data_IF_605916821451
#
_entry.id   IF_605916821451
#
_cell.length_a   1.000
_cell.length_b   1.000
_cell.length_c   1.000
_cell.angle_alpha   90.00
_cell.angle_beta   90.00
_cell.angle_gamma   90.00
#
_symmetry.space_group_name_H-M   'P 1'
#
loop_
_entity.id
_entity.type
_entity.pdbx_description
1 polymer ?
#
# COMPACT_ATOMS: atom_id res chain seq x y z
N UNK A 1 19.18 -3.95 -2.10
CA UNK A 1 18.98 -2.50 -2.63
C UNK A 1 19.03 -1.49 -1.80
N UNK A 2 19.89 -0.44 -1.55
CA UNK A 2 20.15 0.81 -0.25
C UNK A 2 18.61 1.01 -0.45
N UNK A 3 17.91 2.05 -0.21
CA UNK A 3 16.63 2.87 -0.47
C UNK A 3 15.31 3.12 1.15
N UNK A 4 14.84 3.52 1.01
CA UNK A 4 13.84 4.14 2.15
C UNK A 4 12.55 3.50 2.09
N UNK A 5 12.06 3.35 3.70
CA UNK A 5 10.08 2.49 3.25
C UNK A 5 9.59 3.54 3.06
N UNK A 6 9.40 2.86 1.69
CA UNK A 6 7.93 4.33 1.67
C UNK A 6 6.95 4.19 2.05
N UNK A 7 6.17 4.65 2.98
CA UNK A 7 4.99 4.22 3.54
C UNK A 7 3.96 5.59 3.23
N UNK A 8 2.97 5.17 2.10
CA UNK A 8 1.69 5.73 1.24
C UNK A 8 0.99 5.68 2.27
N UNK A 9 0.60 6.82 2.06
CA UNK A 9 -0.94 7.49 2.84
C UNK A 9 -2.16 7.00 2.13
N UNK A 10 -2.93 7.52 2.74
CA UNK A 10 -4.87 7.32 1.73
C UNK A 10 -5.02 8.37 3.07
N UNK A 11 -6.00 9.08 1.61
CA UNK A 11 -6.70 10.13 2.72
C UNK A 11 -8.04 10.62 1.48
N UNK A 12 -9.28 10.55 2.28
CA UNK A 12 -10.66 10.46 2.44
C UNK A 12 -11.42 11.96 1.88
N UNK A 13 -11.97 13.05 1.26
CA UNK A 13 -12.70 13.87 1.99
C UNK A 13 -13.22 13.43 3.20
N UNK A 14 -12.74 14.34 3.98
CA UNK A 14 -14.23 14.64 4.92
C UNK A 14 -15.52 14.39 5.45
N UNK A 15 -15.77 15.11 4.41
CA UNK A 15 -17.74 15.33 3.72
C UNK A 15 -17.31 14.48 2.65
N UNK A 16 -17.99 13.44 2.78
CA UNK A 16 -18.16 12.53 1.94
C UNK A 16 -19.13 12.72 1.22
N UNK A 17 -19.58 13.20 -0.53
CA UNK A 17 -20.69 13.13 -1.04
C UNK A 17 -21.26 11.67 -1.39
N UNK A 18 -20.08 10.80 -1.13
CA UNK A 18 -20.50 9.57 -2.21
C UNK A 18 -20.74 8.09 -1.09
N UNK A 19 -21.19 7.48 -1.45
CA UNK A 19 -20.77 6.04 -0.50
C UNK A 19 -19.78 4.90 -1.38
N UNK A 20 -18.73 5.07 -0.37
CA UNK A 20 -17.56 4.16 -0.96
C UNK A 20 -17.82 3.45 0.84
N UNK A 21 -17.03 2.25 0.44
CA UNK A 21 -16.36 1.39 0.85
C UNK A 21 -14.95 1.85 1.15
N UNK A 22 -14.48 2.62 2.16
CA UNK A 22 -13.68 3.35 2.39
C UNK A 22 -13.71 4.34 3.73
N UNK A 23 -12.56 3.83 4.96
CA UNK A 23 -12.67 4.76 5.89
C UNK A 23 -13.33 6.39 5.88
N UNK A 24 -14.72 6.38 6.19
CA UNK A 24 -15.49 7.82 6.77
C UNK A 24 -15.52 8.01 7.90
N UNK A 25 -15.60 9.36 8.05
CA UNK A 25 -16.15 10.01 9.19
C UNK A 25 -14.85 9.91 10.22
N UNK A 26 -15.59 9.42 11.81
CA UNK A 26 -15.02 8.46 12.50
C UNK A 26 -13.67 7.33 12.28
N UNK A 27 -13.92 6.84 11.60
CA UNK A 27 -13.45 5.93 10.85
C UNK A 27 -12.15 6.00 10.17
N UNK A 28 -11.91 7.47 9.85
CA UNK A 28 -10.91 8.09 9.25
C UNK A 28 -9.63 8.63 10.78
N UNK A 29 -9.82 8.55 11.70
CA UNK A 29 -9.50 8.82 12.72
C UNK A 29 -8.67 7.45 13.47
N UNK A 30 -9.38 6.65 13.29
CA UNK A 30 -8.94 5.08 13.56
C UNK A 30 -7.74 4.36 12.12
N UNK A 31 -8.12 4.92 11.42
CA UNK A 31 -6.93 4.74 10.47
C UNK A 31 -5.77 5.86 10.95
N UNK A 32 -5.79 6.89 11.29
CA UNK A 32 -5.03 7.63 11.38
C UNK A 32 -3.50 6.78 12.40
N UNK A 33 -4.54 6.87 13.64
CA UNK A 33 -4.23 5.76 15.09
C UNK A 33 -3.33 4.71 14.44
N UNK A 34 -3.90 3.31 13.42
CA UNK A 34 -3.16 2.53 12.92
C UNK A 34 -1.86 2.91 11.87
N UNK A 35 -1.88 4.11 11.26
CA UNK A 35 -0.63 4.78 10.99
C UNK A 35 0.45 4.88 11.99
N UNK A 36 0.08 5.27 12.79
CA UNK A 36 0.78 5.92 13.88
C UNK A 36 1.23 4.43 15.12
N UNK A 37 0.31 3.96 14.91
CA UNK A 37 0.45 2.56 15.58
C UNK A 37 1.42 1.21 14.68
N UNK A 38 1.45 1.56 13.06
CA UNK A 38 2.31 0.48 12.67
C UNK A 38 3.80 1.20 12.36
N UNK A 39 3.77 2.66 12.70
CA UNK A 39 5.47 3.22 12.56
C UNK A 39 6.12 2.97 13.85
N UNK A 40 5.33 3.50 15.44
CA UNK A 40 5.50 3.29 16.36
C UNK A 40 5.99 1.90 16.70
N UNK A 41 5.55 0.71 16.00
CA UNK A 41 6.21 -0.71 16.20
C UNK A 41 7.39 -1.27 15.37
N UNK A 42 7.71 -0.48 14.71
CA UNK A 42 8.71 -0.13 13.51
C UNK A 42 10.21 -0.59 14.58
N UNK A 43 11.30 -1.21 14.43
CA UNK A 43 12.11 -1.19 14.95
C UNK A 43 13.24 0.31 14.43
N UNK A 44 13.47 0.62 15.72
CA UNK A 44 14.28 2.11 15.62
C UNK A 44 15.30 2.33 14.08
N UNK A 45 15.99 1.94 13.26
CA UNK A 45 17.07 2.10 12.55
C UNK A 45 16.18 1.87 11.30
N UNK A 46 14.86 0.99 10.92
CA UNK A 46 13.63 0.99 9.74
C UNK A 46 12.95 1.94 9.66
N UNK A 47 12.66 2.63 11.04
CA UNK A 47 11.45 3.49 11.60
C UNK A 47 12.33 5.16 10.87
N UNK A 48 13.69 5.17 11.60
CA UNK A 48 14.74 6.17 10.78
C UNK A 48 14.85 6.47 9.12
N UNK A 49 14.85 5.25 8.63
CA UNK A 49 14.56 5.44 7.09
C UNK A 49 12.88 5.18 6.84
N UNK A 50 12.19 5.74 7.30
CA UNK A 50 10.95 5.56 6.40
C UNK A 50 10.92 6.81 6.08
N UNK A 51 10.05 7.33 5.15
CA UNK A 51 9.59 8.16 4.37
C UNK A 51 8.08 8.31 4.24
N UNK A 52 7.70 9.14 4.58
CA UNK A 52 6.10 9.20 4.64
C UNK A 52 5.27 10.13 3.22
N UNK A 53 4.94 9.60 2.23
CA UNK A 53 4.16 10.20 1.28
C UNK A 53 2.56 10.43 1.35
N UNK A 54 1.98 11.17 1.84
CA UNK A 54 0.41 12.35 1.86
C UNK A 54 0.08 12.21 0.08
N UNK A 55 -1.30 12.01 0.09
CA UNK A 55 -1.48 12.95 -1.12
C UNK A 55 -1.87 14.19 -0.88
N UNK A 56 -1.17 15.09 -2.32
CA UNK A 56 -1.43 16.38 -2.25
C UNK A 56 -2.21 17.32 -1.66
N UNK A 57 -3.73 17.04 -1.42
CA UNK A 57 -4.76 17.65 -1.51
C UNK A 57 -5.10 17.05 0.36
N UNK A 58 -4.86 17.60 1.05
CA UNK A 58 -5.22 17.91 2.84
C UNK A 58 -6.87 17.54 2.59
N UNK A 59 -7.64 16.66 3.37
CA UNK A 59 -9.01 17.13 2.90
C UNK A 59 -9.79 17.28 4.13
N UNK A 60 -8.69 17.72 5.28
CA UNK A 60 -9.10 18.86 6.60
C UNK A 60 -8.96 17.60 7.58
N UNK A 61 -8.24 16.74 7.34
CA UNK A 61 -7.80 15.35 8.39
C UNK A 61 -6.38 15.82 9.10
N UNK A 62 -5.33 16.73 8.25
CA UNK A 62 -3.85 16.95 9.01
C UNK A 62 -3.42 15.68 9.31
N UNK A 63 -3.87 14.59 8.53
CA UNK A 63 -2.86 13.55 8.97
C UNK A 63 -1.65 13.16 9.30
N UNK A 64 -0.94 14.41 8.42
CA UNK A 64 0.86 14.06 8.26
C UNK A 64 1.01 14.77 9.67
N UNK A 65 0.61 15.91 10.08
CA UNK A 65 0.69 16.75 11.46
C UNK A 65 0.47 15.83 12.76
N UNK A 66 -0.74 14.66 12.08
CA UNK A 66 -1.31 14.32 13.73
C UNK A 66 0.30 13.07 13.83
N UNK A 67 0.26 12.83 12.64
CA UNK A 67 1.28 11.43 12.53
C UNK A 67 2.61 12.67 13.32
N UNK A 68 2.90 13.33 12.81
CA UNK A 68 4.65 13.82 13.35
C UNK A 68 4.76 14.35 14.79
N UNK A 69 3.30 14.64 15.32
CA UNK A 69 3.00 15.12 16.71
C UNK A 69 3.51 13.43 17.52
N UNK A 70 3.59 12.48 17.04
CA UNK A 70 4.16 11.34 17.94
C UNK A 70 5.27 10.93 16.83
N UNK A 71 5.99 11.27 15.96
CA UNK A 71 7.07 11.11 15.71
C UNK A 71 7.39 12.23 14.54
N UNK A 72 8.33 13.10 15.15
CA UNK A 72 8.49 14.65 14.53
C UNK A 72 9.39 14.78 13.78
N UNK A 73 10.16 13.37 13.60
CA UNK A 73 11.38 13.56 12.69
C UNK A 73 11.23 12.85 11.50
N UNK A 74 9.93 12.21 10.84
CA UNK A 74 9.64 11.65 9.95
C UNK A 74 9.79 12.67 8.86
N UNK A 75 10.76 11.90 7.73
CA UNK A 75 10.83 12.13 6.46
C UNK A 75 9.40 12.44 5.51
N UNK A 76 9.22 13.40 5.00
CA UNK A 76 7.81 13.41 4.31
C UNK A 76 8.75 13.20 2.63
N UNK A 77 8.11 12.74 1.43
CA UNK A 77 8.02 13.01 0.06
C UNK A 77 7.09 13.74 -0.39
N UNK A 78 7.53 14.54 -1.45
CA UNK A 78 6.58 15.41 -1.99
C UNK A 78 6.98 15.47 -3.59
N UNK A 79 7.03 14.26 -3.76
CA UNK A 79 7.10 13.88 -5.15
C UNK A 79 6.31 14.21 -6.43
N UNK A 80 6.61 15.03 -7.32
CA UNK A 80 5.52 14.88 -8.13
C UNK A 80 4.48 13.82 -8.47
N UNK A 81 5.20 12.62 -8.89
CA UNK A 81 5.10 11.56 -9.59
C UNK A 81 5.60 10.03 -9.17
N UNK A 82 4.16 9.30 -8.13
CA UNK A 82 4.62 8.35 -7.54
C UNK A 82 5.98 6.97 -8.14
N UNK A 83 5.78 7.44 -9.30
CA UNK A 83 7.11 6.03 -9.73
C UNK A 83 8.30 7.07 -9.12
N UNK A 84 8.83 8.15 -9.07
CA UNK A 84 10.06 8.60 -8.69
C UNK A 84 10.24 8.19 -7.50
N UNK A 85 8.90 7.96 -6.31
CA UNK A 85 9.47 7.88 -4.79
C UNK A 85 9.36 6.28 -4.88
N UNK A 86 9.17 5.55 -5.83
CA UNK A 86 8.83 4.29 -6.13
C UNK A 86 10.38 3.71 -6.17
N UNK A 87 10.87 4.28 -7.11
CA UNK A 87 11.86 3.97 -7.36
C UNK A 87 13.42 4.12 -6.82
N UNK A 88 13.31 5.39 -5.93
CA UNK A 88 14.07 5.63 -4.49
C UNK A 88 14.06 4.83 -3.45
N UNK A 89 12.60 3.67 -3.37
CA UNK A 89 12.42 2.98 -2.13
C UNK A 89 12.79 1.64 -2.46
N UNK A 90 13.30 1.08 -0.90
CA UNK A 90 13.72 -0.97 -0.55
C UNK A 90 11.90 -1.40 -0.52
N UNK A 91 11.01 -0.95 0.08
CA UNK A 91 10.11 -1.85 0.42
C UNK A 91 8.48 -0.55 0.31
N UNK A 92 7.62 -0.48 -0.48
CA UNK A 92 6.53 0.04 -0.50
C UNK A 92 5.33 -0.46 0.91
N UNK A 93 5.10 0.50 1.42
CA UNK A 93 4.11 0.05 2.28
C UNK A 93 2.67 0.71 1.30
N UNK A 94 1.62 -0.27 1.60
CA UNK A 94 0.47 0.54 1.22
C UNK A 94 -0.45 0.38 2.16
N UNK A 95 -1.12 1.28 2.27
CA UNK A 95 -2.67 1.62 3.41
C UNK A 95 -3.98 1.72 2.70
N UNK A 96 -4.00 2.00 1.54
CA UNK A 96 -5.33 1.20 1.78
C UNK A 96 -5.24 0.95 -0.51
N UNK A 97 -6.91 0.30 -0.45
CA UNK A 97 -7.29 -0.54 -2.00
C UNK A 97 -7.07 0.60 -3.02
N UNK A 98 -5.96 0.95 -2.93
CA UNK A 98 -6.08 1.98 -4.59
C UNK A 98 -5.14 1.70 -5.64
N UNK A 99 -4.96 2.72 -6.37
CA UNK A 99 -4.22 2.20 -7.74
C UNK A 99 -2.41 2.30 -7.18
N UNK A 100 -2.02 3.30 -6.04
CA UNK A 100 -0.65 2.91 -5.96
C UNK A 100 -0.05 1.71 -5.49
N UNK A 101 -0.75 0.73 -4.73
CA UNK A 101 -0.80 -0.68 -4.06
C UNK A 101 -0.54 -1.62 -5.41
N UNK A 102 -1.65 -1.34 -6.81
CA UNK A 102 -1.62 -2.21 -7.57
C UNK A 102 -0.34 -1.64 -8.18
N UNK A 103 -0.05 -0.46 -8.35
CA UNK A 103 1.54 -0.36 -9.51
C UNK A 103 2.79 -0.57 -8.71
N UNK A 104 2.66 -0.93 -7.20
CA UNK A 104 3.99 -1.33 -6.88
C UNK A 104 3.86 -2.75 -7.02
N UNK A 105 2.53 -3.62 -7.54
CA UNK A 105 2.62 -4.78 -7.69
C UNK A 105 2.78 -5.18 -9.53
N UNK A 106 2.47 -4.30 -10.15
CA UNK A 106 2.78 -4.36 -11.31
C UNK A 106 4.15 -4.18 -11.59
N UNK A 107 4.69 -3.22 -10.98
CA UNK A 107 6.01 -3.09 -11.21
C UNK A 107 7.31 -4.35 -10.47
N UNK A 108 6.75 -5.07 -9.82
CA UNK A 108 7.45 -6.31 -9.28
C UNK A 108 8.12 -4.83 -8.05
N UNK A 109 7.76 -4.76 -7.60
CA UNK A 109 8.23 -4.36 -6.15
C UNK A 109 8.06 -4.69 -5.17
N UNK A 110 8.70 -4.90 -3.91
CA UNK A 110 8.82 -5.44 -3.02
C UNK A 110 7.67 -4.68 -1.95
N UNK A 111 6.23 -5.51 -1.93
CA UNK A 111 5.34 -4.22 -1.45
C UNK A 111 4.27 -5.30 0.04
N UNK A 112 4.56 -4.62 1.05
CA UNK A 112 3.67 -5.07 1.87
C UNK A 112 2.52 -3.96 2.31
N UNK A 113 1.16 -4.32 2.61
CA UNK A 113 -0.58 -3.50 2.35
C UNK A 113 -0.88 -4.16 3.99
N UNK A 114 -1.19 -3.19 4.09
CA UNK A 114 -2.04 -3.08 5.15
C UNK A 114 -3.26 -2.32 5.52
N UNK A 115 -4.57 -2.87 5.50
CA UNK A 115 -5.35 -1.81 6.23
C UNK A 115 -6.74 -2.79 6.97
N UNK A 116 -7.43 -1.83 7.59
CA UNK A 116 -8.47 -2.62 8.45
C UNK A 116 -9.51 -3.00 7.48
N UNK A 117 -9.70 -4.35 7.51
CA UNK A 117 -11.04 -4.87 6.53
C UNK A 117 -12.35 -4.89 6.55
N UNK A 118 -12.86 -4.11 7.89
CA UNK A 118 -14.21 -3.62 8.19
C UNK A 118 -14.12 -2.12 7.50
N UNK A 119 -13.20 -1.51 6.83
CA UNK A 119 -13.26 -0.46 6.51
C UNK A 119 -13.20 -0.40 4.82
N UNK A 120 -12.66 -1.59 4.10
CA UNK A 120 -12.08 -2.00 2.83
C UNK A 120 -13.15 -3.36 2.33
N UNK A 121 -14.43 -3.34 2.01
CA UNK A 121 -15.39 -4.09 1.63
C UNK A 121 -14.75 -4.42 0.47
N UNK A 122 -14.45 -5.91 0.06
CA UNK A 122 -14.17 -6.69 -0.99
C UNK A 122 -15.09 -7.09 -1.54
N UNK A 123 -14.78 -7.24 -2.97
CA UNK A 123 -16.21 -7.97 -3.61
C UNK A 123 -16.11 -9.86 -3.54
N UNK A 124 -17.21 -10.60 -3.29
CA UNK A 124 -17.24 -11.98 -3.23
C UNK A 124 -15.94 -12.80 -4.29
N UNK A 125 -16.15 -12.14 -5.50
CA UNK A 125 -15.00 -12.87 -6.67
C UNK A 125 -13.39 -12.67 -6.17
N UNK A 126 -13.20 -11.54 -5.58
CA UNK A 126 -11.77 -11.15 -4.88
C UNK A 126 -11.70 -11.90 -3.78
N UNK A 127 -12.34 -12.15 -2.66
CA UNK A 127 -11.49 -12.35 -1.63
C UNK A 127 -10.66 -13.36 -1.65
N UNK A 128 -10.86 -14.38 -2.08
CA UNK A 128 -9.45 -15.47 -2.70
C UNK A 128 -8.27 -15.12 -3.10
N UNK A 129 -8.27 -13.85 -3.81
CA UNK A 129 -7.01 -13.66 -4.37
C UNK A 129 -6.75 -12.90 -3.23
N UNK A 130 -7.64 -11.76 -2.72
CA UNK A 130 -6.84 -11.10 -0.82
C UNK A 130 -6.19 -12.10 -0.06
N UNK A 131 -6.72 -13.30 -0.47
CA UNK A 131 -6.66 -13.83 1.34
C UNK A 131 -5.14 -14.95 0.65
N UNK A 132 -4.82 -14.97 -0.85
CA UNK A 132 -4.07 -15.51 -0.89
C UNK A 132 -2.32 -14.45 -1.04
N UNK A 133 -2.74 -12.88 -0.90
CA UNK A 133 -2.26 -12.31 -0.57
C UNK A 133 -1.54 -12.28 0.49
N UNK A 134 -2.51 -12.38 1.64
CA UNK A 134 -2.52 -12.62 3.23
C UNK A 134 -1.56 -13.58 3.53
N UNK A 135 -1.81 -14.93 2.81
CA UNK A 135 -1.10 -16.13 3.12
C UNK A 135 0.31 -16.20 2.74
N UNK A 136 0.96 -15.08 2.02
CA UNK A 136 2.26 -14.91 1.62
C UNK A 136 2.81 -13.63 1.97
N UNK A 137 2.02 -13.10 3.17
CA UNK A 137 2.91 -11.57 3.60
C UNK A 137 3.05 -10.49 2.76
N UNK A 138 1.89 -10.60 1.57
CA UNK A 138 1.92 -9.24 1.31
C UNK A 138 0.67 -8.70 1.96
N UNK A 139 -0.58 -8.71 2.01
CA UNK A 139 -1.35 -8.23 3.01
C UNK A 139 -1.22 -8.64 4.24
N UNK A 140 -1.84 -7.54 5.35
CA UNK A 140 -1.97 -7.46 6.88
C UNK A 140 -3.27 -7.27 6.99
N UNK A 141 -4.11 -7.54 7.61
CA UNK A 141 -5.60 -6.93 8.47
C UNK A 141 -5.13 -6.02 9.66
N UNK A 142 -3.87 -6.00 9.58
CA UNK A 142 -3.97 -5.44 11.13
C UNK A 142 -1.96 -4.76 11.04
N UNK A 143 -2.17 -2.93 11.62
CA UNK A 143 -1.17 -2.38 11.84
C UNK A 143 0.50 -3.47 12.45
N UNK A 144 -0.11 -4.07 13.38
CA UNK A 144 0.79 -5.11 14.27
C UNK A 144 1.56 -6.23 13.07
N UNK A 145 1.16 -6.85 12.57
CA UNK A 145 0.97 -7.64 11.44
C UNK A 145 2.07 -7.67 10.89
N UNK A 146 1.71 -6.18 10.06
CA UNK A 146 2.48 -5.77 8.69
C UNK A 146 3.69 -4.86 9.33
N UNK A 147 3.85 -4.87 10.58
CA UNK A 147 5.17 -4.20 11.23
C UNK A 147 5.77 -5.16 11.42
N UNK A 148 5.18 -6.06 12.54
CA UNK A 148 6.20 -7.61 12.37
C UNK A 148 6.79 -7.87 11.23
N UNK A 149 6.10 -8.14 10.45
CA UNK A 149 6.66 -8.47 8.65
C UNK A 149 7.69 -7.79 8.29
N UNK A 150 7.67 -6.17 8.13
CA UNK A 150 8.47 -5.06 8.09
C UNK A 150 9.84 -5.16 9.06
N UNK A 151 9.36 -5.41 9.85
CA UNK A 151 11.26 -5.74 10.99
C UNK A 151 11.74 -7.17 10.79
N UNK A 152 11.03 -8.06 10.30
CA UNK A 152 11.60 -9.42 9.91
C UNK A 152 12.33 -9.49 8.82
N UNK A 153 12.14 -8.39 7.92
CA UNK A 153 12.43 -8.82 6.22
C UNK A 153 12.94 -7.37 5.82
N UNK A 154 13.33 -6.82 6.73
CA UNK A 154 13.87 -5.62 6.45
C UNK A 154 15.44 -5.84 5.93
N UNK A 155 16.18 -6.52 6.66
CA UNK A 155 17.36 -6.95 6.55
C UNK A 155 17.51 -7.17 4.69
N UNK A 156 17.06 -8.52 4.49
CA UNK A 156 16.24 -9.07 2.97
C UNK A 156 15.40 -9.11 2.60
N UNK A 157 14.45 -8.01 1.96
CA UNK A 157 13.08 -8.20 1.61
C UNK A 157 13.53 -8.69 0.35
N UNK A 158 14.42 -8.80 -0.22
CA UNK A 158 14.66 -9.13 -1.77
C UNK A 158 14.51 -11.05 -1.39
N UNK A 159 15.18 -11.71 -0.62
CA UNK A 159 14.48 -13.08 0.02
C UNK A 159 13.05 -13.58 -0.07
N UNK A 160 12.46 -12.89 1.07
CA UNK A 160 11.03 -13.16 0.85
C UNK A 160 10.29 -12.72 -0.89
N UNK A 161 10.59 -11.19 -1.34
CA UNK A 161 9.70 -11.21 -2.26
C UNK A 161 10.13 -12.16 -3.40
N UNK A 162 11.30 -12.51 -3.64
CA UNK A 162 11.72 -13.21 -5.19
C UNK A 162 11.45 -15.08 -4.63
N UNK A 163 10.78 -15.53 -3.86
CA UNK A 163 10.56 -16.67 -3.28
C UNK A 163 9.49 -16.79 -4.63
N UNK A 164 9.45 -18.36 -4.45
CA UNK A 164 8.47 -18.67 -5.73
C UNK A 164 7.08 -18.66 -5.03
N UNK A 165 6.73 -19.12 -4.03
CA UNK A 165 5.43 -18.83 -3.03
C UNK A 165 5.21 -17.09 -3.36
N UNK A 166 5.45 -16.08 -3.26
CA UNK A 166 5.45 -14.95 -3.38
C UNK A 166 5.02 -14.26 -4.48
N UNK A 167 6.02 -14.69 -6.02
CA UNK A 167 5.89 -13.91 -6.91
C UNK A 167 4.83 -15.25 -8.14
N UNK A 168 4.40 -15.85 -7.26
CA UNK A 168 3.48 -17.11 -7.68
C UNK A 168 1.98 -15.92 -7.40
N UNK A 169 1.74 -15.79 -6.45
CA UNK A 169 0.18 -15.21 -6.12
C UNK A 169 0.62 -13.72 -6.43
N UNK A 170 1.48 -13.49 -6.21
CA UNK A 170 1.65 -11.74 -6.63
C UNK A 170 1.38 -11.70 -8.31
N UNK A 171 1.86 -12.54 -9.50
CA UNK A 171 1.75 -12.70 -10.56
C UNK A 171 0.18 -13.22 -10.87
N UNK A 172 0.08 -13.97 -10.12
CA UNK A 172 -1.90 -14.44 -10.01
C UNK A 172 -2.74 -13.26 -10.01
N UNK A 173 -2.67 -12.58 -8.95
CA UNK A 173 -3.40 -11.57 -8.48
C UNK A 173 -2.73 -9.95 -9.48
N UNK A 174 -1.45 -9.67 -10.18
CA UNK A 174 -1.72 -9.01 -11.29
C UNK A 174 -1.92 -9.52 -12.26
N UNK A 175 -2.63 -10.52 -12.98
CA UNK A 175 -3.02 -11.06 -14.03
C UNK A 175 -4.36 -10.75 -13.92
N UNK A 176 -4.69 -10.35 -13.18
CA UNK A 176 -6.48 -10.51 -12.61
C UNK A 176 -7.08 -8.90 -12.65
N UNK A 177 -6.13 -7.74 -11.60
CA UNK A 177 -6.09 -6.73 -11.55
C UNK A 177 -5.42 -5.44 -11.61
N UNK A 178 -4.72 -6.34 -12.05
CA UNK A 178 -3.52 -5.10 -12.94
C UNK A 178 -2.32 -5.97 -14.09
N UNK A 179 -3.54 -6.01 -14.96
CA UNK A 179 -3.15 -6.72 -16.38
C UNK A 179 -2.41 -5.76 -16.98
N UNK A 180 -0.97 -6.03 -17.54
CA UNK A 180 -0.27 -4.93 -17.85
C UNK A 180 0.12 -5.62 -19.36
N UNK A 181 0.21 -5.07 -20.14
CA UNK A 181 0.94 -5.39 -21.52
C UNK A 181 1.34 -4.53 -22.60
N UNK A 182 1.85 -4.91 -23.37
CA UNK A 182 2.99 -4.12 -24.53
C UNK A 182 2.10 -3.91 -25.62
N UNK A 183 1.08 -4.91 -25.83
CA UNK A 183 0.20 -4.47 -27.20
C UNK A 183 -1.58 -3.88 -26.12
N UNK A 184 -1.73 -3.53 -25.48
CA UNK A 184 -2.40 -3.03 -24.74
C UNK A 184 -3.36 -2.60 -25.63
N UNK A 185 -2.75 -1.62 -27.04
CA UNK A 185 -4.13 -0.89 -27.90
C UNK A 185 -4.59 -1.90 -28.68
N UNK A 186 -4.26 -3.14 -29.37
CA UNK A 186 -4.57 -4.22 -30.09
C UNK A 186 -5.55 -5.27 -28.70
N UNK A 187 -5.15 -5.26 -27.83
CA UNK A 187 -6.54 -5.92 -26.87
C UNK A 187 -7.57 -5.27 -26.66
N UNK A 188 -7.41 -4.07 -26.66
CA UNK A 188 -9.05 -3.24 -26.55
C UNK A 188 -9.37 -3.32 -27.30
N UNK A 189 -8.82 -2.77 -28.59
CA UNK A 189 -9.71 -3.19 -30.02
C UNK A 189 -10.20 -4.33 -29.85
N UNK A 190 -9.97 -5.53 -30.53
CA UNK A 190 -10.23 -6.72 -30.23
C UNK A 190 -11.47 -6.80 -28.96
N UNK A 191 -10.79 -6.17 -27.68
CA UNK A 191 -12.28 -6.33 -26.78
C UNK A 191 -13.68 -5.85 -27.02
N UNK A 192 -13.33 -4.68 -27.78
CA UNK A 192 -14.15 -3.67 -27.99
C UNK A 192 -15.10 -4.43 -29.58
N UNK A 193 -14.10 -4.59 -30.08
CA UNK A 193 -15.01 -5.42 -31.78
C UNK A 193 -15.56 -6.64 -31.41
N UNK A 194 -15.73 -7.01 -30.14
CA UNK A 194 -16.21 -8.78 -29.55
C UNK A 194 -17.18 -8.53 -28.40
N UNK A 195 -18.05 -6.88 -28.09
CA UNK A 195 -18.52 -6.78 -27.73
C UNK A 195 -20.11 -6.89 -27.91
#
# INVERSE_FOLDING_TARGET
>A
KQGCLLHVLGVFPRYSRRMLSVPTSSQMLKYIDEQILFISLLDRPIRDKLTLRPLDNGHGWNEVERIKVRHPSLAQCHADKMYKSMKSARLFIGTMNTTAPLEALAINMPTILFWNPDHWELRGCAIEDYDNLKKVGILHDTPESAAKMVNKIWNDPESWWWSNGTQKVRAEFCHKFVRMSNDWIPQWKNAFDNL
#
